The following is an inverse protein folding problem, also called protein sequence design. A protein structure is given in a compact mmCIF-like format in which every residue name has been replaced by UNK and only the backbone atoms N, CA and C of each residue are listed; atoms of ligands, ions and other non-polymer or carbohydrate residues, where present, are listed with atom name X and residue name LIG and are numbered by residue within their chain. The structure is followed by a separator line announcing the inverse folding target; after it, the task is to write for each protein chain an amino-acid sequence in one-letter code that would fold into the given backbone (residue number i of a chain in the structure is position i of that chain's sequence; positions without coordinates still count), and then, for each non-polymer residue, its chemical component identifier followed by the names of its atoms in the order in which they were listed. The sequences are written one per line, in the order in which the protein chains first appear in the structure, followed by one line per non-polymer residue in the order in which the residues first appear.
data_IF_064510111615
#
_entry.id   IF_064510111615
#
_cell.length_a   1.000
_cell.length_b   1.000
_cell.length_c   1.000
_cell.angle_alpha   90.00
_cell.angle_beta   90.00
_cell.angle_gamma   90.00
#
_symmetry.space_group_name_H-M   'P 1'
#
loop_
_entity.id
_entity.type
_entity.pdbx_description
1 polymer ?
#
# COMPACT_ATOMS: atom_id res chain seq x y z
N UNK A 1 -8.63 3.88 13.99
CA UNK A 1 -8.08 4.45 12.40
C UNK A 1 -7.59 3.33 11.79
N UNK A 2 -7.62 3.58 10.42
CA UNK A 2 -7.22 2.19 9.11
C UNK A 2 -6.03 3.19 9.06
N UNK A 3 -4.85 2.15 8.60
CA UNK A 3 -3.88 2.50 7.63
C UNK A 3 -3.90 2.24 6.67
N UNK A 4 -2.92 2.90 5.57
CA UNK A 4 -3.74 2.60 3.94
C UNK A 4 -1.95 2.53 3.56
N UNK A 5 -1.69 1.11 2.91
CA UNK A 5 -0.71 0.42 2.39
C UNK A 5 -0.57 0.89 0.50
N UNK A 6 0.06 1.67 -0.19
CA UNK A 6 0.41 1.78 -1.62
C UNK A 6 0.88 0.69 -1.75
N UNK A 7 1.00 0.01 -3.09
CA UNK A 7 1.23 -0.70 -3.44
C UNK A 7 1.02 -0.92 -5.43
N UNK A 8 2.41 0.02 -5.82
CA UNK A 8 2.51 0.42 -7.51
C UNK A 8 3.46 0.24 -8.11
N UNK A 9 3.45 0.37 -9.47
CA UNK A 9 4.38 0.29 -10.24
C UNK A 9 5.71 1.34 -9.83
N UNK A 10 6.95 1.53 -9.71
CA UNK A 10 7.65 2.34 -9.33
C UNK A 10 8.20 3.66 -10.64
N UNK A 11 7.73 4.71 -9.94
CA UNK A 11 8.20 5.39 -8.74
C UNK A 11 6.69 5.88 -7.93
N UNK A 12 5.61 5.40 -8.55
CA UNK A 12 4.35 5.65 -8.83
C UNK A 12 3.74 5.50 -6.78
N UNK A 13 3.95 4.73 -6.72
CA UNK A 13 3.13 4.10 -5.23
C UNK A 13 3.70 5.37 -4.21
N UNK A 14 5.45 5.63 -3.91
CA UNK A 14 5.91 7.01 -3.28
C UNK A 14 5.65 8.21 -3.69
N UNK A 15 5.45 8.86 -5.06
CA UNK A 15 5.00 9.53 -5.43
C UNK A 15 3.71 10.07 -5.43
N UNK A 16 2.61 9.74 -5.05
CA UNK A 16 1.11 9.68 -4.28
C UNK A 16 1.51 9.81 -3.13
N UNK A 17 2.57 9.03 -2.20
CA UNK A 17 2.47 9.08 -0.68
C UNK A 17 3.26 10.78 -0.61
N UNK A 18 4.16 10.78 -1.23
CA UNK A 18 4.47 12.60 -1.62
C UNK A 18 3.60 13.38 -1.12
N UNK A 19 2.42 13.43 -2.04
CA UNK A 19 1.76 13.92 -2.47
C UNK A 19 0.10 13.97 -1.59
N UNK A 20 0.65 13.15 -1.16
CA UNK A 20 -0.43 13.18 0.60
C UNK A 20 0.01 13.95 1.70
N UNK A 21 1.67 13.52 2.09
CA UNK A 21 1.94 13.89 3.15
C UNK A 21 2.04 15.58 2.64
N UNK A 22 2.49 16.00 1.43
CA UNK A 22 2.26 17.63 1.01
C UNK A 22 1.20 17.89 1.86
N UNK A 23 0.16 17.53 1.66
CA UNK A 23 -1.18 18.12 1.76
C UNK A 23 -1.75 17.63 3.47
N UNK A 24 -1.31 16.65 4.10
CA UNK A 24 -1.98 16.11 5.36
C UNK A 24 -0.11 15.56 5.96
N UNK A 25 0.60 16.60 5.97
CA UNK A 25 2.22 16.42 6.71
C UNK A 25 1.98 14.70 7.92
N UNK A 26 1.18 15.09 9.12
CA UNK A 26 0.46 14.35 9.96
C UNK A 26 0.37 12.61 9.63
N UNK A 27 -0.03 12.46 8.35
CA UNK A 27 -0.73 11.25 7.94
C UNK A 27 0.51 9.91 7.83
N UNK A 28 1.67 9.95 7.92
CA UNK A 28 2.85 9.63 7.39
C UNK A 28 3.52 8.26 8.35
N UNK A 29 2.59 8.23 9.58
CA UNK A 29 2.88 7.25 10.00
C UNK A 29 1.85 6.17 10.03
N UNK A 30 0.59 6.67 9.34
CA UNK A 30 -0.37 5.87 8.80
C UNK A 30 -0.25 5.34 7.45
N UNK A 31 0.44 5.80 6.58
CA UNK A 31 0.54 5.71 5.22
C UNK A 31 1.89 4.87 4.47
N UNK A 32 2.12 4.06 4.06
CA UNK A 32 3.08 3.12 3.59
C UNK A 32 2.93 3.38 1.83
N UNK A 33 3.87 3.16 1.64
CA UNK A 33 4.29 3.21 -0.04
C UNK A 33 5.34 2.05 -0.33
N UNK A 34 4.90 0.72 -1.27
CA UNK A 34 5.82 0.05 -1.88
C UNK A 34 5.88 0.31 -3.68
N UNK A 35 6.60 0.38 -4.15
CA UNK A 35 7.12 0.99 -5.97
C UNK A 35 8.20 -1.06 -5.99
N UNK A 36 6.83 -1.83 -6.65
CA UNK A 36 7.29 -2.54 -7.55
C UNK A 36 8.39 -2.42 -8.57
N UNK A 37 9.16 -2.71 -8.45
CA UNK A 37 10.30 -2.64 -9.32
C UNK A 37 10.12 -3.58 -10.74
N UNK A 38 10.85 -3.23 -11.69
CA UNK A 38 10.82 -3.98 -12.76
C UNK A 38 11.99 -5.33 -12.74
N UNK A 39 12.72 -4.88 -11.90
CA UNK A 39 14.29 -6.48 -11.38
C UNK A 39 13.56 -7.11 -10.36
N UNK A 40 12.24 -7.14 -9.88
CA UNK A 40 12.14 -7.88 -8.35
C UNK A 40 11.07 -8.66 -9.02
N UNK A 41 11.10 -9.81 -8.09
CA UNK A 41 10.04 -10.94 -8.55
C UNK A 41 9.18 -10.49 -7.36
N UNK A 42 7.76 -11.25 -7.89
CA UNK A 42 6.25 -10.78 -7.49
C UNK A 42 6.74 -11.57 -5.80
N UNK A 43 7.16 -12.61 -5.39
CA UNK A 43 7.80 -12.91 -4.11
C UNK A 43 8.32 -12.14 -3.37
N UNK A 44 9.61 -11.49 -3.80
CA UNK A 44 10.11 -10.44 -2.83
C UNK A 44 9.41 -9.27 -2.63
N UNK A 45 8.52 -8.48 -3.61
CA UNK A 45 7.58 -7.66 -3.22
C UNK A 45 6.52 -8.18 -2.34
N UNK A 46 6.01 -9.04 -2.10
CA UNK A 46 5.29 -10.06 -1.36
C UNK A 46 5.31 -9.91 0.27
N UNK A 47 7.22 -10.53 -0.09
CA UNK A 47 7.65 -9.97 1.56
C UNK A 47 7.83 -8.94 1.81
N UNK A 48 8.53 -7.82 1.42
CA UNK A 48 8.52 -6.38 1.20
C UNK A 48 7.39 -5.78 1.79
N UNK A 49 6.20 -6.12 1.17
CA UNK A 49 4.21 -5.89 1.46
C UNK A 49 3.85 -6.72 2.93
N UNK A 50 4.19 -7.93 3.30
CA UNK A 50 4.49 -8.42 4.62
C UNK A 50 4.49 -7.33 5.47
N UNK A 51 5.80 -7.41 5.33
CA UNK A 51 6.39 -6.68 6.64
C UNK A 51 6.30 -5.04 6.83
N UNK A 52 5.74 -4.70 5.98
CA UNK A 52 5.08 -3.46 6.00
C UNK A 52 3.67 -2.99 6.44
N UNK A 53 2.66 -4.10 5.82
CA UNK A 53 1.79 -4.06 6.36
C UNK A 53 1.61 -4.84 7.99
N UNK A 54 2.75 -5.61 8.22
CA UNK A 54 2.78 -6.06 9.76
C UNK A 54 3.06 -4.74 10.82
N UNK A 55 3.71 -3.98 10.04
CA UNK A 55 4.48 -2.56 10.68
C UNK A 55 3.33 -1.31 11.06
N UNK A 56 2.35 -1.38 9.52
CA UNK A 56 1.35 -0.30 9.56
C UNK A 56 0.25 -1.10 10.76
N UNK A 57 0.32 -2.23 11.09
CA UNK A 57 -0.77 -2.86 11.88
C UNK A 57 -0.38 -2.88 13.46
N UNK A 58 1.05 -2.84 13.64
CA UNK A 58 1.45 -2.65 15.28
C UNK A 58 0.49 -1.82 15.95
N UNK A 59 0.86 -0.57 15.61
CA UNK A 59 0.12 0.19 16.62
C UNK A 59 -1.45 0.09 16.89
N UNK A 60 -1.63 -0.27 18.44
CA UNK A 60 -2.81 -0.66 18.79
C UNK A 60 -4.13 0.18 18.74
N UNK A 61 -4.25 1.37 17.83
CA UNK A 61 -5.24 2.25 18.02
C UNK A 61 -5.51 1.86 16.12
N UNK A 62 -4.69 1.01 15.44
CA UNK A 62 -5.33 0.88 14.37
C UNK A 62 -6.22 -0.84 13.63
N UNK A 63 -7.03 -0.54 13.43
CA UNK A 63 -8.38 -1.43 13.25
C UNK A 63 -8.26 -2.14 12.01
N UNK A 64 -7.46 -2.23 10.62
CA UNK A 64 -7.19 -2.48 9.62
C UNK A 64 -6.72 -1.66 8.67
N UNK A 65 -6.12 -2.52 8.11
CA UNK A 65 -5.04 -1.69 6.54
C UNK A 65 -5.95 -1.97 5.64
N UNK A 66 -6.17 -0.87 4.83
CA UNK A 66 -6.67 -0.43 2.62
C UNK A 66 -5.48 -0.88 2.33
N UNK A 67 -5.42 -1.55 1.54
CA UNK A 67 -4.54 -1.98 0.51
C UNK A 67 -5.25 -1.75 -1.15
N UNK A 68 -4.40 -0.41 -1.46
CA UNK A 68 -4.25 0.88 -2.86
C UNK A 68 -3.20 0.45 -3.67
N UNK A 69 -3.88 -0.39 -5.00
CA UNK A 69 -2.67 -0.43 -6.30
C UNK A 69 -3.61 0.58 -7.48
N UNK A 70 -2.53 0.79 -7.89
CA UNK A 70 -2.79 1.64 -9.53
C UNK A 70 -3.17 1.18 -10.78
N UNK A 71 -3.09 -0.09 -10.66
CA UNK A 71 -3.79 -1.07 -12.27
C UNK A 71 -4.16 -2.80 -11.49
N UNK A 72 -5.23 -3.06 -12.13
CA UNK A 72 -5.74 -4.45 -11.80
C UNK A 72 -5.25 -5.02 -12.54
N UNK A 73 -4.71 -6.12 -12.61
CA UNK A 73 -4.31 -7.20 -13.43
C UNK A 73 -2.84 -7.23 -13.67
N UNK A 74 -2.15 -6.74 -13.33
CA UNK A 74 -0.81 -6.44 -12.86
C UNK A 74 0.40 -7.06 -11.45
N UNK A 75 1.44 -7.23 -11.59
CA UNK A 75 2.06 -7.40 -10.97
C UNK A 75 1.64 -6.50 -9.09
N UNK A 76 1.54 -5.39 -9.09
CA UNK A 76 1.20 -4.78 -7.74
C UNK A 76 -0.32 -5.37 -6.90
N UNK A 77 -0.87 -5.57 -8.01
CA UNK A 77 -2.80 -6.10 -7.80
C UNK A 77 -2.60 -7.65 -7.50
N UNK A 78 -1.70 -7.99 -8.25
CA UNK A 78 -1.45 -10.03 -7.99
C UNK A 78 -1.11 -9.86 -6.06
N UNK A 79 -0.12 -9.05 -6.04
CA UNK A 79 0.87 -9.68 -4.57
C UNK A 79 -0.10 -8.49 -3.92
N UNK A 80 -0.78 -7.94 -3.75
CA UNK A 80 -1.93 -7.09 -3.38
C UNK A 80 -2.60 -8.04 -2.62
N UNK A 81 -3.27 -8.92 -3.86
CA UNK A 81 -4.52 -10.35 -3.71
C UNK A 81 -4.38 -10.93 -3.04
N UNK A 82 -2.62 -11.57 -2.60
CA UNK A 82 -2.18 -12.80 -2.17
C UNK A 82 -1.82 -11.76 -1.24
N UNK A 83 -1.83 -10.74 -0.49
CA UNK A 83 -1.14 -10.22 0.76
C UNK A 83 -2.62 -10.03 1.72
N UNK A 84 -3.78 -9.77 1.24
CA UNK A 84 -5.28 -9.39 1.66
C UNK A 84 -5.89 -10.90 1.75
N UNK A 85 -5.36 -11.92 1.16
CA UNK A 85 -5.89 -13.28 1.05
C UNK A 85 -6.11 -13.99 2.57
N UNK A 86 -7.57 -14.00 3.34
CA UNK A 86 -7.10 -15.26 4.60
C UNK A 86 -7.23 -13.64 5.75
N UNK A 87 -6.66 -12.61 5.53
CA UNK A 87 -7.04 -11.46 6.26
C UNK A 87 -7.86 -10.29 6.26
N UNK A 88 -8.08 -10.13 7.69
CA UNK A 88 -9.20 -8.66 7.72
C UNK A 88 -8.40 -7.32 7.05
N UNK A 89 -8.40 -7.17 5.74
CA UNK A 89 -7.70 -5.90 4.99
C UNK A 89 -8.47 -6.26 3.41
N UNK A 90 -8.52 -5.30 3.34
CA UNK A 90 -9.69 -4.49 1.66
C UNK A 90 -8.44 -4.29 0.75
N UNK A 91 -8.78 -4.42 -0.31
CA UNK A 91 -8.07 -3.87 -1.89
C UNK A 91 -8.78 -3.28 -2.67
N UNK A 92 -8.62 -2.00 -2.88
CA UNK A 92 -8.87 -1.70 -3.77
C UNK A 92 -7.85 -0.78 -5.03
N UNK A 93 -8.13 -0.87 -6.23
CA UNK A 93 -7.23 -0.47 -7.28
C UNK A 93 -7.68 0.40 -8.06
N UNK A 94 -6.94 0.96 -9.10
CA UNK A 94 -7.41 2.74 -9.65
C UNK A 94 -6.97 3.73 -9.11
N UNK A 95 -5.88 3.45 -7.57
CA UNK A 95 -5.52 4.51 -6.59
C UNK A 95 -5.81 6.17 -7.73
N UNK A 96 -6.16 7.20 -6.81
CA UNK A 96 -5.57 8.64 -7.68
C UNK A 96 -5.58 9.50 -6.31
N UNK A 97 -4.84 10.68 -6.41
CA UNK A 97 -4.75 11.65 -5.54
C UNK A 97 -6.30 11.73 -4.38
N UNK A 98 -7.48 11.79 -5.27
CA UNK A 98 -8.87 12.48 -4.93
C UNK A 98 -9.63 11.08 -3.75
N UNK A 99 -8.50 9.77 -4.02
CA UNK A 99 -9.02 8.52 -3.16
C UNK A 99 -8.32 8.96 -1.77
N UNK A 100 -6.85 9.74 -1.89
CA UNK A 100 -5.62 9.52 -1.11
C UNK A 100 -5.92 10.68 0.02
N UNK A 101 -6.93 12.03 -0.54
CA UNK A 101 -7.05 12.86 0.16
C UNK A 101 -8.61 12.89 0.91
#
# INVERSE_FOLDING_TARGET
MNAILLIGHAPLAHALRQCALHVFPDCGAHLAAIDVQPNLSPDETLQTARIAMEQLAQPGNIKGVLVLTDIFGATPSNVAQKLVDGVNSRLITGVNLPMLL
#
